data_IF_601781489345
#
_entry.id   IF_601781489345
#
_cell.length_a   1.000
_cell.length_b   1.000
_cell.length_c   1.000
_cell.angle_alpha   90.00
_cell.angle_beta   90.00
_cell.angle_gamma   90.00
#
_symmetry.space_group_name_H-M   'P 1'
#
loop_
_entity.id
_entity.type
_entity.pdbx_description
1 polymer ?
#
# COMPACT_ATOMS: atom_id res chain seq x y z
N UNK A 1 4.34 1.33 26.03
CA UNK A 1 5.95 2.08 25.26
C UNK A 1 7.11 1.74 24.61
N UNK A 2 5.93 2.38 23.11
CA UNK A 2 7.03 2.51 22.07
C UNK A 2 7.59 4.29 22.32
N UNK A 3 7.24 4.89 23.12
CA UNK A 3 7.51 6.73 23.36
C UNK A 3 7.83 7.12 24.66
N UNK A 4 8.94 6.18 24.89
CA UNK A 4 9.43 6.62 26.30
C UNK A 4 10.92 7.57 26.11
N UNK A 5 10.50 8.82 25.64
CA UNK A 5 11.71 9.73 25.69
C UNK A 5 11.82 10.04 27.10
N UNK A 6 13.17 9.75 28.06
CA UNK A 6 13.62 10.40 29.18
C UNK A 6 14.42 11.72 28.85
N UNK A 7 14.31 12.49 29.50
CA UNK A 7 14.29 13.44 30.29
C UNK A 7 15.11 14.41 30.83
N UNK A 8 14.31 16.04 31.14
CA UNK A 8 13.19 16.22 31.97
C UNK A 8 13.00 18.31 31.88
N UNK A 9 12.24 18.29 31.98
CA UNK A 9 11.97 19.81 31.97
C UNK A 9 10.94 20.31 33.86
N UNK A 10 11.37 20.89 33.96
CA UNK A 10 11.10 21.79 35.96
C UNK A 10 9.92 22.30 35.02
N UNK A 11 9.57 22.73 34.45
CA UNK A 11 8.69 23.79 33.85
C UNK A 11 7.59 23.22 32.71
N UNK A 12 6.37 23.12 32.47
CA UNK A 12 5.91 22.09 31.30
C UNK A 12 5.51 22.72 29.67
N UNK A 13 6.17 22.05 29.42
CA UNK A 13 5.47 21.78 27.47
C UNK A 13 5.52 20.16 27.75
N UNK A 14 4.20 19.38 27.77
CA UNK A 14 4.16 18.22 26.79
C UNK A 14 4.52 18.09 25.79
N UNK A 15 5.43 17.13 25.31
CA UNK A 15 5.67 16.81 24.35
C UNK A 15 4.30 16.95 23.17
N UNK A 16 4.06 17.31 22.16
CA UNK A 16 3.19 16.95 21.09
C UNK A 16 2.39 15.26 20.91
N UNK A 17 3.90 15.01 20.70
CA UNK A 17 3.71 13.42 20.62
C UNK A 17 3.02 12.55 21.73
N UNK A 18 3.75 12.71 23.27
CA UNK A 18 2.92 12.13 24.03
C UNK A 18 1.61 12.92 24.73
N UNK A 19 1.16 13.80 24.05
CA UNK A 19 -0.36 14.56 24.20
C UNK A 19 -1.45 13.54 23.44
N UNK A 20 -0.63 13.50 22.25
CA UNK A 20 -1.64 12.52 20.83
C UNK A 20 -1.46 11.16 21.55
N UNK A 21 -0.36 10.29 22.30
CA UNK A 21 -0.51 8.99 22.33
C UNK A 21 -1.70 9.02 23.51
N UNK A 22 -1.29 10.10 24.78
CA UNK A 22 -2.45 9.80 26.14
C UNK A 22 -3.83 10.51 25.45
N UNK A 23 -4.51 10.84 23.91
CA UNK A 23 -5.18 11.02 23.47
C UNK A 23 -6.16 9.85 23.23
N UNK A 24 -4.76 8.84 22.08
CA UNK A 24 -5.70 7.87 21.29
C UNK A 24 -5.96 6.25 22.49
N UNK A 25 -4.84 6.62 23.38
CA UNK A 25 -5.28 5.13 24.49
C UNK A 25 -6.08 5.20 25.43
N UNK A 26 -6.85 6.52 26.02
CA UNK A 26 -8.01 6.47 26.13
C UNK A 26 -9.41 6.34 25.65
N UNK A 27 -10.10 5.45 26.80
CA UNK A 27 -11.55 5.08 26.02
C UNK A 27 -12.55 6.31 26.28
N UNK A 28 -13.38 5.95 25.15
CA UNK A 28 -14.66 6.84 24.60
C UNK A 28 -15.81 6.32 24.43
N UNK A 29 -17.18 6.45 24.35
CA UNK A 29 -18.20 6.16 23.43
C UNK A 29 -17.94 6.55 22.35
N UNK A 30 -18.53 5.74 21.17
CA UNK A 30 -18.27 5.54 19.54
C UNK A 30 -18.62 7.36 19.17
N UNK A 31 -19.57 8.05 19.93
CA UNK A 31 -20.02 9.46 20.02
C UNK A 31 -18.87 10.27 19.74
N UNK A 32 -18.09 10.03 21.41
CA UNK A 32 -16.56 11.36 21.90
C UNK A 32 -15.66 10.80 20.79
N UNK A 33 -15.37 9.60 20.77
CA UNK A 33 -14.39 8.88 19.73
C UNK A 33 -14.58 9.82 18.26
N UNK A 34 -15.56 9.77 17.76
CA UNK A 34 -15.43 10.56 16.45
C UNK A 34 -15.56 12.22 16.62
N UNK A 35 -15.66 12.73 17.66
CA UNK A 35 -15.38 13.86 18.02
C UNK A 35 -14.15 14.21 18.63
N UNK A 36 -12.79 12.91 18.33
CA UNK A 36 -11.45 13.24 18.79
C UNK A 36 -10.87 13.26 17.25
N UNK A 37 -11.25 12.73 16.55
CA UNK A 37 -10.70 12.93 15.19
C UNK A 37 -10.62 14.49 14.64
N UNK A 38 -11.56 15.45 15.00
CA UNK A 38 -11.47 16.59 14.92
C UNK A 38 -10.70 17.27 15.86
N UNK A 39 -9.51 16.53 16.62
CA UNK A 39 -9.01 17.34 17.61
C UNK A 39 -7.68 16.95 17.27
N UNK A 40 -6.99 15.50 16.60
CA UNK A 40 -5.92 15.42 16.12
C UNK A 40 -5.37 16.06 14.55
N UNK A 41 -4.04 16.50 14.70
CA UNK A 41 -3.23 17.14 13.79
C UNK A 41 -3.31 16.38 13.08
N UNK A 42 -3.70 15.93 11.05
CA UNK A 42 -3.59 14.87 10.86
C UNK A 42 -2.26 15.32 9.96
N UNK A 43 -1.44 15.96 9.76
CA UNK A 43 -0.48 16.14 8.93
C UNK A 43 0.91 15.51 9.83
N UNK A 44 0.79 15.55 10.96
CA UNK A 44 1.69 15.00 11.74
C UNK A 44 3.14 15.27 11.39
N UNK A 45 3.81 16.29 10.87
CA UNK A 45 4.93 17.04 10.61
C UNK A 45 6.02 16.71 11.70
N UNK A 46 5.77 16.69 12.82
CA UNK A 46 7.10 16.49 13.20
C UNK A 46 7.02 14.71 14.17
N UNK A 47 6.27 14.14 13.90
CA UNK A 47 6.25 12.82 14.19
C UNK A 47 7.44 11.36 13.06
N UNK A 48 8.08 11.14 13.58
CA UNK A 48 8.87 9.89 13.28
C UNK A 48 7.93 9.16 13.10
N UNK A 49 8.17 8.56 11.41
CA UNK A 49 7.08 7.62 10.81
C UNK A 49 8.60 6.11 10.12
N UNK A 50 9.39 6.21 10.70
CA UNK A 50 10.25 5.40 10.47
C UNK A 50 10.79 4.88 11.54
N UNK A 51 10.16 3.92 12.39
CA UNK A 51 10.87 2.49 13.21
C UNK A 51 10.78 1.33 13.15
N UNK A 52 11.55 0.64 13.78
CA UNK A 52 10.80 -1.15 13.81
C UNK A 52 11.08 -1.27 12.27
N UNK A 53 9.85 -2.15 11.70
CA UNK A 53 9.81 -3.12 10.71
C UNK A 53 9.38 -2.05 9.40
N UNK A 54 9.01 -0.70 9.87
CA UNK A 54 8.47 -0.03 8.90
C UNK A 54 9.63 0.39 7.96
N UNK A 55 10.92 0.28 8.33
CA UNK A 55 12.04 0.32 8.15
C UNK A 55 13.07 -0.20 7.11
N UNK A 56 12.23 -1.54 6.39
CA UNK A 56 12.92 -3.00 6.26
C UNK A 56 12.62 -2.58 4.38
N UNK A 57 11.98 -1.60 4.05
CA UNK A 57 12.02 -1.38 2.33
C UNK A 57 11.21 -0.10 2.17
N UNK A 58 12.53 0.53 1.32
CA UNK A 58 11.47 2.01 0.10
C UNK A 58 10.32 1.35 -0.54
N UNK A 59 9.04 1.91 -0.10
CA UNK A 59 7.48 1.50 -0.60
C UNK A 59 6.86 2.63 -1.50
N UNK A 60 6.81 3.07 -2.28
CA UNK A 60 6.22 4.23 -3.21
C UNK A 60 4.79 4.26 -2.19
N UNK A 61 4.22 5.94 -2.23
CA UNK A 61 2.70 6.01 -1.93
C UNK A 61 2.64 5.43 -0.88
N UNK A 62 3.25 4.67 0.14
CA UNK A 62 2.26 4.26 1.29
C UNK A 62 2.02 5.48 2.33
N UNK A 63 0.70 5.36 3.19
CA UNK A 63 0.46 6.44 4.37
C UNK A 63 1.46 6.09 5.69
N UNK A 64 1.70 6.83 6.19
CA UNK A 64 1.80 7.12 7.70
C UNK A 64 1.45 6.23 9.10
N UNK A 65 2.51 5.24 9.41
CA UNK A 65 1.68 4.89 10.15
C UNK A 65 0.81 5.22 11.61
N UNK A 66 1.13 6.23 12.21
CA UNK A 66 -0.52 7.49 12.89
C UNK A 66 -1.39 7.21 12.25
N UNK A 67 -1.90 7.39 10.79
CA UNK A 67 -3.17 6.91 10.81
C UNK A 67 -3.61 5.37 11.13
N UNK A 68 -3.37 4.46 10.39
CA UNK A 68 -3.81 3.14 10.65
C UNK A 68 -4.10 2.95 12.64
N UNK A 69 -2.67 3.59 13.21
CA UNK A 69 -2.50 3.46 14.66
C UNK A 69 -3.37 3.97 15.40
N UNK A 70 -4.36 5.55 15.27
CA UNK A 70 -5.02 6.45 15.25
C UNK A 70 -6.59 5.16 15.22
N UNK A 71 -6.94 4.37 14.08
CA UNK A 71 -7.90 4.38 13.75
C UNK A 71 -8.18 2.61 15.03
N UNK A 72 -6.81 1.91 14.83
CA UNK A 72 -6.46 0.72 15.60
C UNK A 72 -7.04 1.14 17.07
N UNK A 73 -6.31 2.15 17.91
CA UNK A 73 -6.63 2.60 19.54
C UNK A 73 -7.80 3.13 19.53
N UNK A 74 -8.70 3.60 18.34
CA UNK A 74 -9.77 4.81 19.04
C UNK A 74 -10.94 3.38 18.35
N UNK A 75 -11.10 2.67 17.62
CA UNK A 75 -11.93 1.74 17.37
C UNK A 75 -12.13 0.03 17.19
N UNK A 76 -11.00 -0.24 17.73
CA UNK A 76 -10.51 -1.73 18.19
C UNK A 76 -10.30 -2.01 19.79
N UNK A 77 -10.21 -3.01 20.25
CA UNK A 77 -10.01 -3.06 21.55
C UNK A 77 -8.68 -4.62 21.33
N UNK A 78 -8.08 -4.93 22.21
CA UNK A 78 -6.95 -6.42 21.41
C UNK A 78 -7.50 -7.33 21.19
N UNK A 79 -7.34 -7.65 20.18
CA UNK A 79 -7.69 -9.33 19.69
C UNK A 79 -9.13 -9.45 19.05
N UNK A 80 -9.44 -7.68 18.66
CA UNK A 80 -10.28 -7.50 17.47
C UNK A 80 -9.27 -7.70 16.30
N UNK A 81 -9.90 -8.04 15.42
CA UNK A 81 -9.54 -8.18 13.96
C UNK A 81 -9.55 -6.99 12.87
N UNK A 82 -8.13 -6.41 12.32
CA UNK A 82 -8.00 -5.19 11.47
C UNK A 82 -7.99 -5.72 10.13
N UNK A 83 -8.82 -5.32 9.21
CA UNK A 83 -8.39 -5.34 7.72
C UNK A 83 -7.71 -4.51 6.79
N UNK A 84 -6.85 -4.72 6.11
CA UNK A 84 -6.11 -4.31 4.75
C UNK A 84 -6.57 -4.69 3.55
N UNK A 85 -7.47 -4.44 2.84
CA UNK A 85 -8.20 -5.36 1.68
C UNK A 85 -6.69 -4.73 0.79
N UNK A 86 -5.96 -3.93 0.49
CA UNK A 86 -4.51 -3.06 -0.21
C UNK A 86 -3.50 -2.75 0.42
N UNK A 87 -3.00 -4.22 1.16
CA UNK A 87 -2.23 -3.45 2.45
C UNK A 87 -0.78 -2.99 2.02
N UNK A 88 -0.41 -2.92 0.38
CA UNK A 88 0.67 -2.16 0.24
C UNK A 88 2.01 -3.18 0.99
N UNK A 89 2.89 -2.31 1.51
CA UNK A 89 4.08 -2.79 2.18
C UNK A 89 3.79 -2.95 3.84
N UNK A 90 2.42 -2.94 3.87
CA UNK A 90 1.67 -3.76 5.02
C UNK A 90 1.74 -2.88 6.68
N UNK A 91 1.58 -1.32 6.25
CA UNK A 91 1.57 -0.37 7.53
C UNK A 91 1.03 -0.84 8.49
N UNK A 92 -0.41 -0.96 8.17
CA UNK A 92 -1.40 -1.17 9.18
C UNK A 92 -1.62 -2.54 9.84
N UNK A 93 -0.99 -3.47 9.03
CA UNK A 93 -0.44 -4.80 10.10
C UNK A 93 0.49 -4.40 10.95
N UNK A 94 1.56 -3.96 10.62
CA UNK A 94 2.37 -3.17 11.44
C UNK A 94 2.26 -2.98 13.08
N UNK A 95 1.17 -1.75 12.22
CA UNK A 95 0.30 -1.24 13.47
C UNK A 95 -0.72 -1.81 14.15
N UNK A 96 -1.23 -2.83 13.69
CA UNK A 96 -2.33 -3.72 14.52
C UNK A 96 -1.49 -5.17 15.53
N UNK A 97 0.15 -5.70 14.63
CA UNK A 97 1.15 -5.96 15.35
C UNK A 97 1.26 -5.59 16.41
N UNK A 98 1.46 -4.78 16.60
CA UNK A 98 2.44 -3.33 17.58
C UNK A 98 1.52 -3.09 18.84
N UNK A 99 -0.08 -3.28 18.55
CA UNK A 99 -0.81 -2.65 19.44
C UNK A 99 -1.73 -3.98 19.87
N UNK A 100 -1.00 -5.25 19.91
CA UNK A 100 -2.00 -6.25 19.91
C UNK A 100 -3.22 -6.67 19.53
N UNK A 101 -3.62 -6.03 18.02
CA UNK A 101 -4.83 -6.95 17.20
C UNK A 101 -4.41 -7.62 16.22
N UNK A 102 -5.48 -8.54 15.93
CA UNK A 102 -5.75 -9.31 15.15
C UNK A 102 -5.55 -8.76 13.83
N UNK A 103 -4.87 -9.25 12.30
CA UNK A 103 -4.70 -8.64 11.09
C UNK A 103 -4.94 -9.78 9.59
N UNK A 104 -5.75 -9.05 8.93
CA UNK A 104 -5.60 -9.51 7.60
C UNK A 104 -4.81 -8.51 6.66
N UNK A 105 -4.37 -8.81 6.10
CA UNK A 105 -3.58 -7.51 5.08
C UNK A 105 -3.83 -8.63 3.04
N UNK A 106 -4.68 -7.93 2.37
CA UNK A 106 -4.55 -8.38 1.03
C UNK A 106 -3.68 -7.85 0.35
N UNK A 107 -2.91 -8.00 -0.69
CA UNK A 107 -2.52 -7.46 -1.70
C UNK A 107 -2.38 -8.24 -3.05
N UNK A 108 -2.74 -7.60 -4.35
CA UNK A 108 -2.35 -8.18 -5.60
C UNK A 108 -1.05 -8.17 -5.89
N UNK A 109 0.02 -6.91 -5.11
CA UNK A 109 1.27 -7.47 -5.74
C UNK A 109 1.83 -8.12 -4.57
N UNK A 110 2.75 -9.85 -4.98
CA UNK A 110 3.53 -10.82 -4.33
C UNK A 110 4.39 -9.92 -3.53
N UNK A 111 5.09 -9.06 -4.04
CA UNK A 111 5.99 -8.29 -3.25
C UNK A 111 5.80 -7.66 -1.97
N UNK A 112 4.20 -6.82 -2.03
CA UNK A 112 3.44 -6.07 -1.11
C UNK A 112 3.30 -7.02 -0.33
N UNK A 113 2.63 -8.29 -0.43
CA UNK A 113 2.43 -9.44 0.43
C UNK A 113 3.60 -9.57 1.14
N UNK A 114 4.35 -10.34 0.39
CA UNK A 114 5.61 -10.59 0.93
C UNK A 114 6.03 -9.75 2.16
N UNK A 115 6.55 -8.57 1.61
CA UNK A 115 6.80 -7.44 2.60
C UNK A 115 6.08 -7.44 3.92
N UNK A 116 4.77 -7.51 3.38
CA UNK A 116 3.77 -7.65 4.75
C UNK A 116 4.03 -8.55 5.44
N UNK A 117 3.83 -9.81 5.24
CA UNK A 117 4.16 -11.00 6.06
C UNK A 117 5.91 -10.88 7.17
N UNK A 118 6.48 -10.68 6.56
CA UNK A 118 7.80 -10.53 6.89
C UNK A 118 8.19 -9.32 7.98
N UNK A 119 7.56 -8.37 7.89
CA UNK A 119 7.35 -6.97 8.90
C UNK A 119 6.31 -7.23 10.25
N UNK A 120 5.45 -8.62 9.70
CA UNK A 120 4.81 -9.12 10.70
C UNK A 120 5.70 -10.50 11.90
N UNK A 121 6.07 -11.17 11.01
CA UNK A 121 7.28 -12.08 11.27
C UNK A 121 8.21 -11.96 12.66
N UNK A 122 7.67 -12.11 13.69
CA UNK A 122 9.21 -12.54 14.20
C UNK A 122 9.89 -13.83 14.16
N UNK A 123 11.25 -13.70 14.31
CA UNK A 123 12.34 -14.76 14.01
C UNK A 123 13.04 -14.45 15.09
N UNK A 124 13.13 -15.58 15.96
CA UNK A 124 14.04 -16.25 17.08
C UNK A 124 15.79 -16.39 16.05
N UNK A 125 16.47 -15.94 17.86
CA UNK A 125 18.18 -15.74 18.02
C UNK A 125 18.63 -17.03 17.33
N UNK A 126 17.95 -18.37 17.31
CA UNK A 126 18.52 -19.39 17.00
C UNK A 126 19.09 -19.18 15.28
N UNK A 127 17.39 -19.34 14.49
CA UNK A 127 17.54 -18.82 13.52
C UNK A 127 18.36 -17.91 12.71
N UNK A 128 18.70 -16.64 13.24
CA UNK A 128 19.22 -15.70 12.88
C UNK A 128 20.98 -16.14 12.72
N UNK A 129 21.03 -17.22 13.96
CA UNK A 129 22.27 -17.73 14.37
C UNK A 129 22.84 -18.27 12.82
N UNK A 130 21.47 -18.99 12.74
CA UNK A 130 21.94 -20.21 11.33
C UNK A 130 22.04 -19.53 10.07
N UNK A 131 20.79 -18.35 9.82
CA UNK A 131 20.88 -17.95 8.84
C UNK A 131 22.31 -16.83 8.57
N UNK A 132 22.86 -16.36 9.49
CA UNK A 132 24.03 -15.77 9.41
C UNK A 132 25.53 -16.73 9.20
N UNK A 133 25.67 -17.44 10.22
CA UNK A 133 26.63 -18.88 9.49
C UNK A 133 26.41 -19.44 7.70
N UNK A 134 24.87 -19.45 7.60
CA UNK A 134 24.67 -20.18 6.11
C UNK A 134 25.22 -18.49 5.12
N UNK A 135 24.94 -17.53 5.72
CA UNK A 135 25.13 -16.21 4.67
C UNK A 135 27.33 -15.85 4.80
N UNK A 136 27.58 -16.48 5.81
CA UNK A 136 29.07 -16.29 5.65
C UNK A 136 30.03 -17.49 4.92
N UNK A 137 29.17 -18.79 4.44
CA UNK A 137 29.51 -19.56 3.64
C UNK A 137 28.69 -19.43 2.06
N UNK A 138 28.43 -18.51 1.53
CA UNK A 138 27.99 -17.95 0.44
C UNK A 138 28.84 -18.05 -0.35
N UNK A 139 28.54 -19.06 -1.57
CA UNK A 139 29.34 -19.52 -2.62
C UNK A 139 29.55 -18.04 -3.28
N UNK A 140 31.01 -18.02 -3.95
CA UNK A 140 31.63 -17.67 -4.64
C UNK A 140 31.30 -17.04 -6.12
N UNK A 141 31.88 -15.82 -6.71
CA UNK A 141 31.54 -15.54 -8.13
C UNK A 141 32.04 -16.95 -8.92
N UNK A 142 33.17 -17.44 -8.50
CA UNK A 142 34.21 -18.29 -9.25
C UNK A 142 33.16 -20.06 -9.59
N UNK A 143 32.11 -20.17 -8.95
CA UNK A 143 31.23 -21.04 -8.64
C UNK A 143 30.32 -21.38 -9.71
N UNK A 144 29.72 -20.29 -10.19
CA UNK A 144 28.69 -20.37 -11.03
C UNK A 144 28.68 -20.58 -12.14
N UNK A 145 27.80 -21.01 -12.74
CA UNK A 145 27.65 -21.32 -14.37
C UNK A 145 27.12 -20.07 -15.33
N UNK A 146 28.54 -19.85 -16.26
CA UNK A 146 28.58 -18.38 -16.68
C UNK A 146 27.19 -18.33 -17.89
N UNK A 147 27.32 -19.70 -18.50
CA UNK A 147 25.79 -19.89 -19.42
C UNK A 147 24.36 -19.50 -18.84
N UNK A 148 24.09 -19.95 -17.62
CA UNK A 148 22.62 -19.21 -16.86
C UNK A 148 22.74 -17.71 -17.02
N UNK A 149 24.06 -17.07 -16.10
CA UNK A 149 24.03 -15.92 -16.08
C UNK A 149 24.02 -14.81 -17.46
N UNK A 150 24.20 -15.48 -19.09
CA UNK A 150 24.56 -15.01 -19.74
C UNK A 150 22.86 -14.93 -20.51
N UNK A 151 22.40 -15.98 -20.36
CA UNK A 151 20.72 -16.49 -20.39
C UNK A 151 20.12 -15.48 -19.78
N UNK A 152 20.42 -15.16 -18.64
CA UNK A 152 19.62 -13.98 -17.65
C UNK A 152 19.80 -12.82 -18.63
N UNK A 153 20.71 -12.59 -18.76
CA UNK A 153 21.01 -11.24 -19.46
C UNK A 153 20.50 -10.81 -20.55
N UNK A 154 20.45 -11.99 -21.47
CA UNK A 154 19.57 -11.86 -22.85
C UNK A 154 17.70 -11.66 -22.69
N UNK A 155 17.54 -12.12 -21.43
CA UNK A 155 16.07 -11.87 -20.60
C UNK A 155 15.81 -10.83 -20.50
N UNK A 156 17.13 -10.06 -19.81
CA UNK A 156 16.54 -9.11 -19.16
C UNK A 156 15.23 -8.19 -19.44
N UNK A 157 14.69 -7.09 -19.35
CA UNK A 157 13.53 -6.34 -20.07
C UNK A 157 14.36 -5.14 -21.04
N UNK A 158 14.38 -4.85 -22.00
CA UNK A 158 14.90 -4.08 -23.08
C UNK A 158 14.92 -2.43 -22.49
N UNK A 159 15.15 -1.98 -21.68
CA UNK A 159 15.63 -1.23 -20.45
C UNK A 159 16.85 -0.47 -20.03
N UNK A 160 16.64 0.91 -20.25
CA UNK A 160 18.21 1.52 -19.85
C UNK A 160 18.68 1.30 -18.60
N UNK A 161 17.72 0.90 -17.18
CA UNK A 161 18.27 0.23 -16.00
C UNK A 161 19.07 -1.00 -16.09
N UNK A 162 18.51 -2.24 -17.54
CA UNK A 162 18.94 -3.23 -17.59
C UNK A 162 20.93 -3.25 -17.41
N UNK A 163 21.01 -2.43 -18.01
CA UNK A 163 22.34 -2.40 -17.83
C UNK A 163 23.39 -1.85 -16.25
N UNK A 164 22.65 -1.80 -15.61
CA UNK A 164 23.04 -2.37 -13.77
C UNK A 164 23.33 -3.44 -13.31
N UNK A 165 22.28 -4.79 -13.95
CA UNK A 165 22.89 -6.00 -14.32
C UNK A 165 23.25 -6.71 -14.73
N UNK A 166 25.06 -6.15 -14.88
CA UNK A 166 25.86 -6.71 -15.41
C UNK A 166 26.53 -8.28 -14.91
N UNK A 167 27.48 -8.87 -15.81
CA UNK A 167 27.81 -9.83 -15.11
C UNK A 167 27.97 -10.20 -13.83
N UNK A 168 28.79 -9.68 -13.02
CA UNK A 168 29.24 -9.22 -11.68
C UNK A 168 27.98 -9.12 -10.88
N UNK A 169 27.16 -8.54 -11.47
CA UNK A 169 26.03 -8.06 -10.90
C UNK A 169 25.29 -9.35 -10.30
N UNK A 170 24.55 -9.71 -11.41
CA UNK A 170 24.03 -10.75 -11.71
C UNK A 170 24.73 -12.09 -11.19
N UNK A 171 25.81 -11.96 -11.32
CA UNK A 171 26.33 -13.39 -10.28
C UNK A 171 26.47 -13.31 -8.93
N UNK A 172 26.75 -12.17 -8.18
CA UNK A 172 26.40 -12.06 -6.94
C UNK A 172 24.87 -11.67 -6.69
N UNK A 173 24.10 -11.69 -6.99
CA UNK A 173 22.53 -11.57 -6.63
C UNK A 173 21.94 -12.99 -7.02
N UNK A 174 22.44 -14.08 -7.71
CA UNK A 174 22.48 -15.51 -8.03
C UNK A 174 22.75 -16.28 -6.80
N UNK A 175 24.23 -15.78 -6.47
CA UNK A 175 24.75 -16.53 -5.72
C UNK A 175 24.08 -16.14 -4.47
N UNK A 176 23.82 -14.84 -3.82
CA UNK A 176 22.50 -14.56 -2.88
C UNK A 176 21.13 -15.83 -2.96
N UNK A 177 20.43 -15.50 -4.11
CA UNK A 177 19.31 -16.48 -4.44
C UNK A 177 19.33 -17.74 -4.03
N UNK A 178 20.66 -18.92 -4.66
CA UNK A 178 20.80 -19.99 -4.28
C UNK A 178 21.27 -20.48 -2.80
N UNK A 179 21.65 -19.45 -2.22
CA UNK A 179 21.97 -19.49 -0.64
C UNK A 179 20.46 -19.49 -0.06
N UNK A 180 19.53 -18.49 -0.34
CA UNK A 180 18.25 -18.34 -0.39
C UNK A 180 17.42 -19.89 -0.60
N UNK A 181 17.60 -20.33 -1.57
CA UNK A 181 16.88 -21.56 -1.29
C UNK A 181 17.38 -22.50 -1.01
N UNK A 182 18.50 -22.69 -1.04
CA UNK A 182 18.91 -23.83 -0.09
C UNK A 182 18.62 -23.84 1.55
N UNK A 183 17.95 -22.37 2.53
CA UNK A 183 17.66 -22.24 3.55
C UNK A 183 16.20 -22.65 3.45
N UNK A 184 15.48 -22.50 2.49
CA UNK A 184 14.63 -22.91 2.65
C UNK A 184 14.26 -24.30 2.07
N UNK A 185 15.04 -24.91 1.53
CA UNK A 185 14.97 -26.22 1.18
C UNK A 185 15.34 -27.01 2.23
N UNK A 186 16.21 -26.79 3.74
CA UNK A 186 16.59 -27.05 4.95
C UNK A 186 15.38 -26.69 5.97
N UNK A 187 14.07 -26.13 5.21
CA UNK A 187 13.14 -25.95 6.24
C UNK A 187 12.70 -24.68 6.78
N UNK A 188 13.57 -23.79 6.34
CA UNK A 188 13.81 -22.21 7.43
C UNK A 188 12.84 -21.14 6.17
N UNK A 189 11.39 -21.78 5.97
CA UNK A 189 10.86 -20.71 5.46
C UNK A 189 10.82 -19.37 5.53
N UNK A 190 10.75 -19.20 6.92
CA UNK A 190 10.73 -17.01 7.42
C UNK A 190 12.13 -16.49 7.05
N UNK A 191 12.76 -17.10 7.06
CA UNK A 191 14.05 -16.98 6.69
C UNK A 191 14.54 -16.68 5.68
N UNK A 192 13.82 -17.70 4.28
CA UNK A 192 13.93 -17.33 3.21
C UNK A 192 12.91 -15.93 2.72
N UNK A 193 11.89 -15.81 3.66
CA UNK A 193 11.12 -14.85 2.90
C UNK A 193 11.76 -13.71 3.67
N UNK A 194 12.27 -13.58 5.20
CA UNK A 194 12.90 -12.59 5.34
C UNK A 194 14.79 -12.26 4.63
N UNK A 195 14.71 -13.36 4.23
CA UNK A 195 16.06 -12.93 2.88
C UNK A 195 16.07 -12.52 1.85
N UNK A 196 14.52 -12.36 1.29
CA UNK A 196 14.03 -12.23 0.23
C UNK A 196 13.23 -10.74 0.01
N UNK A 197 12.90 -10.30 1.30
CA UNK A 197 12.99 -8.26 1.11
C UNK A 197 14.43 -8.03 1.64
N UNK A 198 15.01 -8.79 1.94
CA UNK A 198 16.77 -8.14 2.25
C UNK A 198 16.90 -7.93 0.55
N UNK A 199 17.17 -9.09 0.20
CA UNK A 199 17.52 -8.89 -1.36
C UNK A 199 16.31 -8.32 -2.42
N UNK A 200 15.59 -7.55 -1.96
CA UNK A 200 14.69 -6.56 -2.61
C UNK A 200 14.81 -5.34 -2.38
N UNK A 201 15.35 -5.22 -0.95
CA UNK A 201 15.55 -3.90 -0.56
C UNK A 201 17.14 -3.44 -1.10
N UNK A 202 17.58 -4.59 -1.42
CA UNK A 202 19.22 -4.31 -2.20
C UNK A 202 19.27 -4.15 -3.58
N UNK A 203 18.19 -4.41 -4.60
CA UNK A 203 17.84 -4.32 -5.45
C UNK A 203 17.34 -3.00 -5.75
N UNK A 204 16.21 -2.63 -5.14
CA UNK A 204 15.94 -1.44 -4.61
C UNK A 204 16.97 -0.42 -5.01
N UNK A 205 18.01 -0.74 -3.93
CA UNK A 205 19.10 0.42 -3.91
C UNK A 205 20.55 0.64 -4.90
N UNK A 206 20.07 -1.32 -5.92
CA UNK A 206 21.04 -0.57 -6.85
C UNK A 206 20.08 -0.28 -7.99
N UNK A 207 19.30 -0.42 -7.82
CA UNK A 207 18.36 0.50 -9.01
C UNK A 207 18.36 1.88 -8.99
N UNK A 208 18.40 2.74 -7.65
CA UNK A 208 18.59 4.05 -7.46
C UNK A 208 19.59 4.15 -7.78
N UNK A 209 20.70 3.79 -7.17
CA UNK A 209 22.00 4.52 -6.89
C UNK A 209 23.26 3.86 -7.80
N UNK A 210 23.16 3.10 -8.87
CA UNK A 210 23.59 2.89 -10.38
C UNK A 210 25.15 1.87 -10.03
N UNK A 211 25.71 1.87 -11.41
CA UNK A 211 26.82 0.69 -11.09
C UNK A 211 28.23 1.30 -10.11
N UNK A 212 28.88 -0.10 -9.66
CA UNK A 212 29.59 0.22 -8.88
C UNK A 212 29.37 -0.63 -7.11
N UNK A 213 28.40 -0.51 -7.07
CA UNK A 213 27.87 -0.78 -5.42
C UNK A 213 28.38 -2.32 -5.35
N UNK A 214 29.44 -2.88 -4.31
CA UNK A 214 29.36 -4.15 -3.60
C UNK A 214 27.72 -4.95 -3.29
N UNK A 215 27.28 -5.51 -4.25
CA UNK A 215 25.92 -6.45 -3.58
C UNK A 215 25.84 -6.96 -2.28
N UNK A 216 27.31 -7.78 -2.65
CA UNK A 216 27.29 -8.38 -0.91
C UNK A 216 27.02 -7.82 0.19
N UNK A 217 27.60 -7.06 0.64
CA UNK A 217 27.96 -5.93 1.54
C UNK A 217 26.47 -5.13 1.70
N UNK A 218 25.99 -4.77 0.70
CA UNK A 218 24.83 -3.98 0.51
C UNK A 218 23.77 -4.86 1.20
N UNK A 219 23.63 -6.34 1.03
CA UNK A 219 22.57 -6.97 1.18
C UNK A 219 22.75 -7.71 2.40
N UNK A 220 23.77 -8.33 3.08
CA UNK A 220 24.57 -8.20 4.55
C UNK A 220 24.31 -6.89 5.39
N UNK A 221 24.55 -5.44 4.65
CA UNK A 221 24.55 -4.55 6.24
C UNK A 221 22.59 -4.31 6.29
N UNK A 222 21.72 -4.90 5.40
CA UNK A 222 20.77 -4.57 4.84
C UNK A 222 19.66 -6.21 5.75
N UNK A 223 20.25 -7.02 5.52
CA UNK A 223 20.23 -8.32 6.79
C UNK A 223 19.95 -7.81 8.47
N UNK A 224 21.43 -7.41 8.63
CA UNK A 224 21.98 -7.34 9.71
C UNK A 224 20.52 -5.87 10.47
N UNK A 225 20.75 -5.06 9.11
CA UNK A 225 19.67 -4.44 9.95
C UNK A 225 18.32 -4.27 10.16
N UNK A 226 17.97 -5.62 9.41
CA UNK A 226 16.47 -5.71 9.31
C UNK A 226 16.39 -6.62 10.64
N UNK A 227 17.31 -7.33 11.47
CA UNK A 227 17.61 -8.30 12.48
C UNK A 227 17.45 -7.38 13.15
N UNK A 228 18.27 -6.55 13.62
CA UNK A 228 18.52 -5.32 14.76
C UNK A 228 16.77 -4.78 14.97
N UNK A 229 16.15 -4.29 14.11
CA UNK A 229 15.08 -4.18 14.19
C UNK A 229 13.55 -5.50 14.94
N UNK A 230 13.80 -6.55 14.14
CA UNK A 230 12.94 -7.42 14.60
C UNK A 230 13.66 -7.49 16.60
N UNK A 231 14.62 -7.79 17.03
CA UNK A 231 15.08 -7.70 17.95
C UNK A 231 14.82 -6.66 18.85
N UNK A 232 14.49 -5.74 18.41
CA UNK A 232 13.72 -4.07 19.07
C UNK A 232 12.53 -4.69 19.20
N UNK A 233 11.39 -5.24 18.01
CA UNK A 233 9.85 -5.51 18.51
C UNK A 233 9.85 -6.57 18.67
N UNK A 234 10.38 -7.57 19.36
CA UNK A 234 10.37 -8.64 19.77
C UNK A 234 10.25 -8.27 21.53
N UNK A 235 10.82 -7.19 21.75
CA UNK A 235 11.15 -7.14 23.43
C UNK A 235 9.46 -5.98 23.91
N UNK A 236 9.35 -5.47 22.70
CA UNK A 236 7.75 -4.83 22.79
C UNK A 236 6.49 -5.45 22.67
N UNK A 237 6.53 -6.47 21.64
CA UNK A 237 5.57 -7.84 21.65
C UNK A 237 5.60 -8.42 22.79
N UNK A 238 4.69 -8.57 23.59
CA UNK A 238 4.72 -9.73 24.47
C UNK A 238 3.52 -10.87 24.54
N UNK A 239 2.26 -10.84 23.55
CA UNK A 239 1.65 -11.83 23.06
C UNK A 239 1.76 -11.27 21.66
N UNK A 240 2.10 -12.77 20.48
CA UNK A 240 1.98 -12.29 19.33
C UNK A 240 0.76 -12.77 18.77
N UNK A 241 -0.18 -11.22 18.04
CA UNK A 241 -1.62 -11.48 17.47
C UNK A 241 -1.85 -12.57 15.80
N UNK A 242 -2.60 -12.81 15.71
CA UNK A 242 -2.71 -13.41 14.55
C UNK A 242 -2.48 -12.78 13.54
N UNK A 243 -1.91 -12.90 12.36
CA UNK A 243 -1.68 -12.34 11.25
C UNK A 243 -1.94 -13.18 10.03
N UNK A 244 -2.75 -12.68 9.30
CA UNK A 244 -3.17 -13.54 7.83
C UNK A 244 -2.62 -12.62 6.82
N UNK A 245 -1.60 -13.12 5.95
CA UNK A 245 -1.07 -12.14 4.47
C UNK A 245 -1.79 -12.94 3.18
N UNK A 246 -2.47 -12.35 2.54
CA UNK A 246 -3.20 -12.97 1.66
C UNK A 246 -2.35 -12.58 0.42
N UNK A 247 -2.18 -13.01 -0.85
CA UNK A 247 -2.06 -12.51 -2.09
C UNK A 247 -2.93 -12.64 -3.04
N UNK A 248 -4.12 -12.02 -3.05
CA UNK A 248 -5.45 -11.74 -3.20
C UNK A 248 -5.75 -10.64 -4.08
N UNK A 249 -6.97 -10.96 -4.77
CA UNK A 249 -7.35 -9.37 -5.60
C UNK A 249 -8.62 -8.82 -4.61
N UNK A 250 -8.43 -7.66 -4.24
CA UNK A 250 -9.31 -6.59 -3.38
C UNK A 250 -10.63 -6.43 -3.90
N UNK A 251 -11.24 -6.75 -5.10
CA UNK A 251 -12.80 -7.07 -5.84
C UNK A 251 -12.72 -8.41 -5.57
N UNK A 252 -12.41 -9.63 -4.90
CA UNK A 252 -12.79 -11.03 -4.44
C UNK A 252 -11.93 -10.95 -3.28
N UNK A 253 -12.70 -10.82 -2.08
CA UNK A 253 -11.52 -11.42 -0.86
C UNK A 253 -11.78 -12.22 -0.31
N UNK A 254 -10.49 -13.13 -0.72
CA UNK A 254 -10.85 -14.64 0.60
C UNK A 254 -10.73 -14.58 2.26
N UNK A 255 -11.77 -13.57 2.78
CA UNK A 255 -12.30 -13.64 3.78
C UNK A 255 -13.58 -13.94 4.50
N UNK A 256 -13.99 -14.12 5.33
CA UNK A 256 -14.93 -14.75 5.88
C UNK A 256 -16.10 -13.13 6.06
N UNK A 257 -17.25 -13.75 5.58
CA UNK A 257 -18.31 -12.49 5.18
C UNK A 257 -18.77 -11.46 7.53
N UNK A 258 -19.28 -10.65 7.30
CA UNK A 258 -18.79 -10.35 9.00
C UNK A 258 -17.44 -10.69 9.69
N UNK A 259 -16.69 -10.97 9.54
CA UNK A 259 -15.44 -11.30 10.19
C UNK A 259 -14.89 -10.15 10.90
N UNK A 260 -14.71 -9.32 10.45
CA UNK A 260 -13.27 -8.43 10.65
C UNK A 260 -14.26 -6.89 11.74
N UNK A 261 -13.53 -6.42 12.62
CA UNK A 261 -13.56 -5.37 12.89
C UNK A 261 -13.15 -3.91 12.73
N UNK A 262 -12.39 -3.87 11.73
CA UNK A 262 -12.22 -2.00 11.69
C UNK A 262 -11.52 -2.56 9.95
N UNK A 263 -11.70 -1.55 8.92
CA UNK A 263 -11.14 -1.47 7.82
C UNK A 263 -10.21 -0.34 8.12
N UNK A 264 -8.97 -0.37 8.16
CA UNK A 264 -8.13 0.96 7.35
C UNK A 264 -7.26 0.84 6.31
N UNK A 265 -7.01 1.14 5.21
CA UNK A 265 -6.65 1.01 3.89
C UNK A 265 -6.44 2.28 3.37
N UNK A 266 -5.05 2.13 1.71
CA UNK A 266 -4.54 3.74 1.50
C UNK A 266 -4.74 2.58 -0.02
N UNK A 267 -6.13 2.79 -0.61
CA UNK A 267 -5.99 2.03 -2.14
C UNK A 267 -4.67 2.74 -3.43
N UNK A 268 -4.89 2.28 -4.65
CA UNK A 268 -3.92 2.80 -5.39
C UNK A 268 -4.49 3.96 -6.01
N UNK A 269 -3.98 5.27 -6.12
CA UNK A 269 -5.10 6.15 -6.72
C UNK A 269 -5.12 6.58 -8.06
N UNK A 270 -5.72 6.27 -8.91
CA UNK A 270 -5.89 6.69 -10.71
C UNK A 270 -4.78 7.21 -10.74
N UNK A 271 -4.15 6.56 -12.01
CA UNK A 271 -3.67 7.87 -12.51
C UNK A 271 -1.95 8.24 -11.90
N UNK A 272 -1.83 7.93 -10.70
CA UNK A 272 -0.86 8.17 -10.11
C UNK A 272 0.33 7.40 -9.94
N UNK A 273 0.67 6.23 -10.04
CA UNK A 273 1.85 5.34 -10.24
C UNK A 273 1.56 3.87 -11.18
N UNK A 274 2.62 4.05 -11.39
CA UNK A 274 2.35 1.81 -12.12
C UNK A 274 3.41 1.37 -11.17
N UNK A 275 2.50 0.44 -10.25
CA UNK A 275 3.79 -0.24 -9.36
C UNK A 275 4.58 -1.02 -10.07
N UNK A 276 3.49 -1.45 -11.57
CA UNK A 276 3.94 -2.41 -12.02
C UNK A 276 5.81 -2.27 -12.55
N UNK A 277 5.96 -1.40 -12.98
CA UNK A 277 6.89 -0.70 -13.33
C UNK A 277 8.27 -0.60 -12.30
N UNK A 278 7.83 0.21 -10.88
CA UNK A 278 8.84 0.33 -9.76
C UNK A 278 8.87 -0.67 -9.31
N UNK A 279 8.10 -1.85 -8.75
CA UNK A 279 8.66 -3.47 -8.52
C UNK A 279 9.48 -4.36 -9.80
N UNK A 280 9.42 -4.04 -11.15
CA UNK A 280 9.55 -4.84 -12.14
C UNK A 280 11.02 -5.55 -11.94
N UNK A 281 11.65 -4.98 -11.40
CA UNK A 281 13.13 -5.67 -11.74
C UNK A 281 13.54 -6.06 -10.29
N UNK A 282 12.50 -6.07 -9.06
CA UNK A 282 12.88 -6.81 -7.77
C UNK A 282 11.56 -8.20 -7.48
N UNK A 283 10.34 -8.12 -8.82
CA UNK A 283 9.58 -9.48 -8.96
C UNK A 283 10.63 -10.30 -9.73
N UNK A 284 11.21 -9.38 -10.71
CA UNK A 284 12.10 -10.63 -11.99
C UNK A 284 13.03 -11.71 -11.13
N UNK A 285 14.00 -10.67 -9.99
CA UNK A 285 14.82 -11.17 -9.28
C UNK A 285 14.36 -12.37 -7.76
N UNK A 286 12.75 -12.02 -7.72
CA UNK A 286 12.31 -12.81 -6.69
C UNK A 286 11.52 -13.71 -7.05
N UNK A 287 11.73 -14.52 -9.04
CA UNK A 287 11.10 -15.06 -9.32
C UNK A 287 9.19 -15.22 -9.09
N UNK A 288 8.82 -13.75 -9.12
CA UNK A 288 7.37 -13.09 -9.16
C UNK A 288 6.94 -13.12 -10.47
N UNK A 289 5.58 -13.25 -10.76
CA UNK A 289 4.93 -12.89 -12.24
C UNK A 289 4.94 -11.52 -12.08
N UNK A 290 5.37 -10.39 -12.95
CA UNK A 290 5.46 -8.92 -12.81
C UNK A 290 3.96 -8.93 -14.10
N UNK A 291 4.19 -10.06 -15.16
CA UNK A 291 3.19 -9.37 -16.55
C UNK A 291 1.75 -9.82 -15.66
N UNK A 292 1.93 -10.88 -15.09
CA UNK A 292 0.22 -11.26 -14.14
C UNK A 292 -0.15 -9.58 -13.37
N UNK A 293 0.76 -9.74 -12.60
CA UNK A 293 0.60 -7.90 -11.85
C UNK A 293 0.04 -6.80 -12.45
N UNK A 294 1.10 -6.76 -13.76
CA UNK A 294 0.87 -5.37 -14.61
C UNK A 294 -1.02 -5.58 -15.34
N UNK A 295 -1.25 -7.18 -15.17
CA UNK A 295 -2.70 -6.92 -15.96
C UNK A 295 -3.87 -6.94 -15.06
N UNK A 296 -3.36 -7.11 -13.99
CA UNK A 296 -4.53 -6.87 -13.14
C UNK A 296 -4.58 -5.69 -11.76
N UNK A 297 -3.49 -5.08 -12.06
CA UNK A 297 -3.01 -3.32 -11.47
C UNK A 297 -4.33 -2.22 -11.14
N UNK A 298 -4.55 -2.71 -10.19
CA UNK A 298 -6.12 -1.46 -10.11
C UNK A 298 -5.35 0.06 -10.06
N UNK A 299 -5.65 1.28 -10.97
CA UNK A 299 -5.21 2.78 -11.52
C UNK A 299 -4.03 2.81 -12.05
N UNK A 300 -3.12 1.49 -12.37
CA UNK A 300 -2.32 1.95 -13.48
C UNK A 300 -2.39 2.39 -14.84
N UNK A 301 -1.50 3.30 -15.20
CA UNK A 301 -1.50 4.04 -16.32
C UNK A 301 -1.63 2.51 -17.47
N UNK A 302 -2.91 2.61 -18.50
CA UNK A 302 -2.84 1.83 -19.66
C UNK A 302 -2.24 3.02 -20.86
N UNK A 303 -0.57 3.03 -21.05
CA UNK A 303 -0.29 4.02 -22.30
C UNK A 303 -0.65 3.48 -23.13
N UNK A 304 -1.81 2.59 -23.58
CA UNK A 304 -2.27 2.66 -24.59
C UNK A 304 -4.06 2.84 -24.94
N UNK A 305 -4.32 3.56 -23.56
CA UNK A 305 -5.55 4.10 -23.57
C UNK A 305 -5.82 5.46 -23.99
N UNK A 306 -6.05 6.35 -25.41
CA UNK A 306 -6.75 7.41 -26.08
C UNK A 306 -7.30 8.27 -25.52
N UNK A 307 -8.41 7.60 -24.98
CA UNK A 307 -9.73 8.39 -23.97
C UNK A 307 -8.90 7.53 -22.40
N UNK A 308 -8.44 8.97 -21.98
CA UNK A 308 -8.20 8.73 -20.28
C UNK A 308 -8.91 9.02 -19.18
N UNK A 309 -10.71 9.02 -19.85
CA UNK A 309 -11.79 8.75 -18.76
C UNK A 309 -12.15 7.45 -18.94
N UNK A 310 -11.41 6.51 -19.38
CA UNK A 310 -11.89 5.23 -19.69
C UNK A 310 -11.60 4.40 -18.38
N UNK A 311 -9.85 5.06 -18.15
CA UNK A 311 -9.21 5.01 -16.56
C UNK A 311 -9.94 4.79 -16.16
N UNK A 312 -10.51 6.14 -16.31
CA UNK A 312 -11.41 6.34 -13.94
C UNK A 312 -13.00 5.80 -14.43
N UNK A 313 -13.53 5.27 -15.58
CA UNK A 313 -14.67 4.61 -15.90
C UNK A 313 -14.14 3.08 -14.69
N UNK A 314 -13.15 2.58 -15.50
CA UNK A 314 -12.28 1.04 -15.13
C UNK A 314 -12.47 1.55 -13.71
N UNK A 315 -11.51 2.10 -12.77
CA UNK A 315 -10.93 2.43 -11.63
C UNK A 315 -12.31 2.58 -10.83
N UNK A 316 -13.15 3.51 -11.00
CA UNK A 316 -14.37 3.41 -10.12
C UNK A 316 -15.30 2.28 -9.81
N UNK A 317 -15.64 1.29 -10.82
CA UNK A 317 -15.82 -0.38 -11.24
C UNK A 317 -14.67 -1.01 -10.28
N UNK A 318 -13.24 -0.88 -10.50
CA UNK A 318 -12.58 -2.07 -9.31
C UNK A 318 -12.42 -1.60 -8.09
N UNK A 319 -12.76 -0.33 -7.59
CA UNK A 319 -12.89 0.62 -6.28
C UNK A 319 -14.34 0.30 -5.73
N UNK A 320 -15.95 0.09 -6.70
CA UNK A 320 -16.85 -0.12 -5.87
C UNK A 320 -17.13 -1.85 -5.63
N UNK A 321 -16.54 -2.61 -6.66
CA UNK A 321 -16.57 -3.96 -6.21
C UNK A 321 -15.80 -4.58 -5.15
N UNK A 322 -14.38 -3.48 -5.01
CA UNK A 322 -13.36 -3.81 -3.71
C UNK A 322 -14.29 -3.30 -2.56
N UNK A 323 -14.79 -2.23 -2.81
CA UNK A 323 -16.23 -1.80 -1.74
C UNK A 323 -17.32 -2.30 -0.99
N UNK A 324 -17.70 -2.93 -2.37
CA UNK A 324 -18.82 -4.52 -1.89
C UNK A 324 -18.13 -5.45 -0.90
N UNK A 325 -17.14 -5.90 -1.82
CA UNK A 325 -16.28 -6.82 -0.33
C UNK A 325 -15.66 -6.28 0.77
N UNK A 326 -15.09 -4.81 0.99
CA UNK A 326 -15.06 -4.12 2.19
C UNK A 326 -16.46 -4.27 3.23
N UNK A 327 -17.84 -3.89 2.39
CA UNK A 327 -19.18 -4.28 3.02
C UNK A 327 -19.60 -5.69 3.68
N UNK A 328 -19.47 -6.60 2.69
CA UNK A 328 -19.67 -7.89 2.92
C UNK A 328 -18.54 -8.37 4.40
N UNK A 329 -17.23 -8.30 4.23
CA UNK A 329 -16.18 -8.51 5.67
C UNK A 329 -16.18 -7.73 6.85
N UNK A 330 -17.08 -6.87 6.74
CA UNK A 330 -16.70 -6.05 7.84
C UNK A 330 -17.99 -6.16 8.80
N UNK A 331 -17.77 -6.25 10.13
CA UNK A 331 -19.37 -6.67 11.13
C UNK A 331 -19.88 -5.02 10.87
N UNK A 332 -21.67 -5.33 11.10
CA UNK A 332 -22.25 -4.13 11.43
C UNK A 332 -21.77 -3.17 12.26
N UNK A 333 -21.87 -1.59 12.20
CA UNK A 333 -22.01 -0.94 12.99
C UNK A 333 -20.34 -0.43 12.91
N UNK A 334 -19.22 -1.10 12.44
CA UNK A 334 -18.21 -0.68 12.56
C UNK A 334 -17.56 0.21 11.21
N UNK A 335 -16.34 0.46 11.50
CA UNK A 335 -15.84 1.34 10.13
C UNK A 335 -15.36 1.04 9.48
N UNK A 336 -14.47 1.50 8.34
CA UNK A 336 -14.11 1.89 7.11
C UNK A 336 -13.08 2.94 6.55
N UNK A 337 -12.47 2.85 6.36
CA UNK A 337 -11.20 3.97 6.50
C UNK A 337 -10.80 3.75 5.24
N UNK A 338 -11.10 5.03 4.46
CA UNK A 338 -10.24 4.96 2.95
C UNK A 338 -9.32 5.91 2.95
N UNK A 339 -8.10 5.85 2.93
CA UNK A 339 -7.11 6.97 2.79
C UNK A 339 -6.84 7.16 1.20
N UNK A 340 -7.54 8.31 0.69
CA UNK A 340 -7.21 8.45 -1.00
C UNK A 340 -6.57 9.99 -1.31
N UNK A 341 -5.55 10.37 -1.91
CA UNK A 341 -5.60 11.59 -2.59
C UNK A 341 -6.15 11.99 -3.23
N UNK A 342 -6.43 13.43 -3.70
CA UNK A 342 -6.49 14.21 -4.86
C UNK A 342 -5.76 13.83 -6.34
N UNK A 343 -6.47 13.11 -7.15
CA UNK A 343 -5.20 12.54 -8.63
C UNK A 343 -5.74 13.64 -9.63
N UNK A 344 -4.92 14.01 -10.89
CA UNK A 344 -6.13 14.68 -11.82
C UNK A 344 -5.55 14.06 -13.50
N UNK A 345 -6.75 14.30 -14.24
CA UNK A 345 -6.70 13.37 -15.47
C UNK A 345 -7.54 14.41 -16.32
N UNK A 346 -6.47 14.60 -17.61
CA UNK A 346 -6.85 15.30 -18.54
C UNK A 346 -6.88 16.49 -18.19
N UNK A 347 -6.30 17.12 -16.99
CA UNK A 347 -6.74 18.76 -16.69
C UNK A 347 -7.71 18.75 -15.30
N UNK A 348 -8.67 17.67 -15.16
CA UNK A 348 -9.66 17.96 -14.47
C UNK A 348 -9.33 16.92 -13.10
N UNK A 349 -9.53 17.59 -11.87
CA UNK A 349 -9.82 17.09 -10.86
C UNK A 349 -10.27 15.91 -10.50
N UNK A 350 -9.50 14.90 -9.66
CA UNK A 350 -10.52 13.93 -9.41
C UNK A 350 -10.74 13.73 -7.78
N UNK A 351 -11.37 14.15 -7.31
CA UNK A 351 -12.12 14.04 -5.45
C UNK A 351 -12.20 12.54 -5.23
N UNK A 352 -11.71 11.32 -5.42
CA UNK A 352 -11.53 10.37 -4.98
C UNK A 352 -12.38 9.67 -4.21
N UNK A 353 -11.97 10.68 -3.21
CA UNK A 353 -12.79 10.78 -1.53
C UNK A 353 -14.53 10.84 -1.86
N UNK A 354 -15.17 11.67 -2.68
CA UNK A 354 -16.18 12.55 -2.47
C UNK A 354 -17.06 10.74 -3.69
N UNK A 355 -16.63 10.55 -4.50
CA UNK A 355 -16.90 8.82 -5.35
C UNK A 355 -17.22 8.07 -4.34
N UNK A 356 -16.04 7.54 -3.74
CA UNK A 356 -16.18 6.56 -2.65
C UNK A 356 -17.29 6.93 -1.38
N UNK A 357 -17.64 8.18 -0.97
CA UNK A 357 -18.51 8.61 -0.37
C UNK A 357 -20.28 8.09 -0.81
N UNK A 358 -19.73 8.80 -2.12
CA UNK A 358 -21.41 8.68 -2.60
C UNK A 358 -21.63 7.25 -3.40
N UNK A 359 -20.83 6.36 -3.79
CA UNK A 359 -20.46 4.72 -3.97
C UNK A 359 -21.18 4.20 -2.58
N UNK A 360 -20.41 4.57 -1.43
CA UNK A 360 -20.58 3.93 -0.13
C UNK A 360 -22.52 3.95 0.65
N UNK A 361 -22.57 4.99 0.13
CA UNK A 361 -24.63 4.96 0.24
C UNK A 361 -25.23 4.11 -0.26
N UNK A 362 -25.15 3.88 -1.71
CA UNK A 362 -25.93 3.21 -2.58
C UNK A 362 -25.33 1.19 -1.65
N UNK A 363 -24.48 1.21 -1.15
CA UNK A 363 -23.96 -0.35 -0.74
C UNK A 363 -24.07 -0.41 0.62
N UNK A 364 -24.63 0.28 2.24
CA UNK A 364 -25.06 -0.23 2.59
C UNK A 364 -24.09 0.61 3.78
N UNK A 365 -22.68 1.39 3.51
CA UNK A 365 -22.00 2.70 4.47
C UNK A 365 -22.55 3.69 4.50
N UNK A 366 -22.69 4.47 5.43
CA UNK A 366 -22.71 5.21 5.60
C UNK A 366 -21.55 6.50 5.69
N UNK A 367 -21.30 7.51 4.95
CA UNK A 367 -20.00 8.71 5.02
C UNK A 367 -20.51 8.87 6.68
N UNK A 368 -19.34 9.22 7.28
CA UNK A 368 -19.76 10.32 8.82
C UNK A 368 -18.60 10.84 8.89
N UNK A 369 -17.28 10.73 8.40
CA UNK A 369 -16.16 12.15 8.04
C UNK A 369 -15.66 12.11 7.42
N UNK A 370 -14.99 13.03 6.65
CA UNK A 370 -13.66 13.01 5.56
C UNK A 370 -13.22 13.94 5.61
N UNK A 371 -12.07 13.31 6.39
CA UNK A 371 -10.43 14.28 7.23
C UNK A 371 -9.53 14.92 5.89
N UNK A 372 -9.39 16.26 5.74
CA UNK A 372 -8.09 16.77 4.80
C UNK A 372 -7.10 17.05 5.58
N UNK A 373 -6.19 16.20 5.22
CA UNK A 373 -4.28 16.24 5.68
C UNK A 373 -3.56 17.16 4.56
N UNK A 374 -2.53 17.63 4.89
CA UNK A 374 -1.35 17.77 3.51
C UNK A 374 -0.63 16.70 3.98
N UNK A 375 0.14 16.25 2.53
CA UNK A 375 1.16 15.45 2.59
C UNK A 375 2.61 15.80 2.57
N UNK A 376 3.48 15.55 3.93
CA UNK A 376 4.79 15.93 3.62
C UNK A 376 5.58 15.39 2.79
N UNK A 377 5.77 16.28 1.55
CA UNK A 377 6.94 16.03 0.18
C UNK A 377 8.42 15.76 0.69
N UNK A 378 8.43 16.15 1.83
CA UNK A 378 10.04 16.35 2.21
C UNK A 378 10.60 14.50 2.91
N UNK A 379 9.44 13.41 2.89
CA UNK A 379 9.50 11.90 3.44
C UNK A 379 9.68 11.73 2.31
N UNK A 380 10.23 10.17 2.51
CA UNK A 380 10.87 9.40 1.04
C UNK A 380 10.00 8.12 0.71
N UNK A 381 8.83 8.68 0.63
CA UNK A 381 7.93 7.93 0.42
C UNK A 381 6.81 8.60 -0.89
N UNK A 382 7.10 9.99 -1.13
CA UNK A 382 6.80 10.66 -2.05
C UNK A 382 7.53 10.11 -3.35
N UNK A 383 7.35 9.40 -4.44
CA UNK A 383 8.13 9.87 -5.57
C UNK A 383 7.78 11.17 -6.61
N UNK A 384 8.55 11.31 -7.10
CA UNK A 384 8.64 12.55 -7.73
C UNK A 384 7.38 12.54 -8.76
N UNK A 385 6.38 11.26 -8.62
CA UNK A 385 5.77 11.25 -9.83
C UNK A 385 4.06 11.48 -8.66
N UNK A 386 3.75 11.00 -7.27
CA UNK A 386 3.23 11.21 -6.53
C UNK A 386 3.27 12.54 -5.95
N UNK A 387 4.74 12.94 -5.54
CA UNK A 387 4.70 14.38 -5.51
C UNK A 387 4.07 15.79 -6.00
N UNK A 388 3.21 15.31 -6.91
CA UNK A 388 2.24 16.16 -7.59
C UNK A 388 0.96 16.33 -7.00
N UNK A 389 0.61 15.02 -6.00
CA UNK A 389 -0.68 15.46 -5.22
C UNK A 389 -0.31 16.06 -3.43
N UNK A 390 -0.42 16.84 -3.18
CA UNK A 390 -0.16 17.89 -1.71
C UNK A 390 -1.27 17.47 -0.68
N UNK A 391 -2.75 16.94 -1.31
CA UNK A 391 -3.71 16.96 -0.61
C UNK A 391 -4.05 15.70 -0.57
N UNK A 392 -4.88 14.89 0.68
CA UNK A 392 -4.96 13.73 0.78
C UNK A 392 -6.35 13.58 2.01
N UNK A 393 -7.35 13.09 1.89
CA UNK A 393 -8.86 12.91 2.60
C UNK A 393 -8.98 11.31 3.32
N UNK A 394 -8.85 11.12 4.50
CA UNK A 394 -9.38 10.47 5.25
C UNK A 394 -10.56 10.21 5.53
N UNK A 395 -10.87 9.72 4.64
CA UNK A 395 -12.72 9.14 4.20
C UNK A 395 -13.37 8.37 5.50
N UNK A 396 -14.20 8.09 6.37
CA UNK A 396 -14.45 8.00 7.24
C UNK A 396 -15.93 7.03 6.62
N UNK A 397 -16.07 5.91 7.12
CA UNK A 397 -17.54 5.14 6.58
C UNK A 397 -17.69 3.86 7.55
N UNK A 398 -19.23 4.70 8.09
CA UNK A 398 -19.79 3.15 8.79
C UNK A 398 -20.18 2.52 8.33
N UNK A 399 -20.78 0.76 8.79
CA UNK A 399 -20.91 -0.16 7.91
C UNK A 399 -22.42 0.22 8.52
N UNK A 400 -24.04 0.85 8.01
CA UNK A 400 -25.22 0.87 8.37
C UNK A 400 -25.98 -0.68 8.03
N UNK A 401 -25.23 -1.17 7.19
CA UNK A 401 -26.16 -2.59 6.53
C UNK A 401 -25.60 -3.55 5.83
N UNK A 402 -25.73 -4.50 5.79
CA UNK A 402 -25.15 -5.59 4.85
C UNK A 402 -25.71 -5.16 3.12
N UNK A 403 -24.38 -5.45 2.19
CA UNK A 403 -24.91 -5.17 1.43
C UNK A 403 -25.77 -6.24 0.21
N UNK A 404 -26.82 -6.10 -0.20
CA UNK A 404 -27.61 -6.91 -1.38
C UNK A 404 -26.80 -6.97 -2.08
N UNK A 405 -25.78 -6.39 -3.01
CA UNK A 405 -25.69 -6.62 -4.27
C UNK A 405 -23.74 -7.10 -4.19
N UNK A 406 -23.51 -8.09 -5.33
CA UNK A 406 -22.52 -8.97 -5.39
C UNK A 406 -21.42 -8.21 -5.98
N UNK A 407 -20.19 -7.90 -5.49
CA UNK A 407 -19.00 -8.02 -6.25
C UNK A 407 -18.82 -8.15 -8.19
N UNK A 408 -19.42 -9.00 -8.27
CA UNK A 408 -19.58 -10.18 -9.79
C UNK A 408 -20.70 -9.18 -10.01
N UNK A 409 -21.69 -8.33 -9.60
CA UNK A 409 -22.65 -7.79 -10.43
C UNK A 409 -22.66 -6.76 -11.44
N UNK A 410 -22.07 -6.96 -13.17
CA UNK A 410 -21.81 -5.86 -13.66
C UNK A 410 -22.91 -5.10 -13.89
N UNK A 411 -23.97 -5.23 -14.28
CA UNK A 411 -25.31 -4.14 -14.23
C UNK A 411 -24.80 -3.17 -13.21
N UNK A 412 -25.03 -3.40 -11.90
CA UNK A 412 -25.27 -2.92 -11.09
C UNK A 412 -23.69 -1.44 -10.48
N UNK A 413 -22.84 -2.47 -10.96
CA UNK A 413 -21.13 -1.98 -11.15
C UNK A 413 -21.52 -0.59 -12.43
N UNK A 414 -21.99 -1.13 -13.55
CA UNK A 414 -22.29 -0.31 -14.86
C UNK A 414 -22.97 0.90 -14.52
N UNK A 415 -24.35 0.54 -13.69
CA UNK A 415 -25.26 1.47 -12.83
C UNK A 415 -24.75 3.21 -12.30
N UNK A 416 -24.04 2.14 -11.47
CA UNK A 416 -23.30 3.26 -10.56
C UNK A 416 -22.32 3.67 -10.77
N UNK A 417 -21.39 3.49 -11.18
CA UNK A 417 -19.96 4.14 -12.29
C UNK A 417 -20.18 5.44 -13.58
N UNK A 418 -21.69 4.95 -14.10
CA UNK A 418 -22.82 5.79 -14.80
C UNK A 418 -23.21 6.82 -14.51
N UNK A 419 -23.75 6.86 -13.19
CA UNK A 419 -24.21 8.12 -12.80
C UNK A 419 -22.88 8.97 -12.27
N UNK A 420 -22.06 8.17 -11.54
CA UNK A 420 -20.54 9.11 -10.86
C UNK A 420 -19.92 9.73 -12.22
N UNK A 421 -20.26 9.20 -13.53
CA UNK A 421 -19.34 9.42 -14.81
C UNK A 421 -20.34 11.14 -15.15
N UNK A 422 -21.75 10.56 -15.26
CA UNK A 422 -22.64 11.75 -15.88
C UNK A 422 -22.64 13.00 -14.84
N UNK A 423 -22.50 13.23 -13.33
CA UNK A 423 -22.44 13.32 -12.55
C UNK A 423 -20.73 14.48 -12.51
N UNK A 424 -20.00 14.40 -12.89
CA UNK A 424 -18.48 14.44 -13.01
C UNK A 424 -18.26 15.05 -14.27
N UNK A 425 -19.12 14.80 -15.52
CA UNK A 425 -19.11 15.86 -16.82
C UNK A 425 -20.11 16.71 -16.46
N UNK A 426 -21.17 16.91 -15.83
CA UNK A 426 -21.53 18.17 -15.21
C UNK A 426 -21.45 19.05 -14.29
N UNK A 427 -20.47 18.63 -13.56
CA UNK A 427 -19.48 19.40 -12.31
C UNK A 427 -18.25 20.19 -13.69
N UNK A 428 -17.54 19.13 -14.88
CA UNK A 428 -16.74 20.34 -15.67
C UNK A 428 -17.78 21.27 -16.34
N UNK A 429 -19.07 20.77 -16.68
CA UNK A 429 -19.45 21.90 -17.16
C UNK A 429 -19.80 23.67 -16.20
N UNK A 430 -19.94 23.16 -15.02
CA UNK A 430 -20.36 24.41 -14.60
C UNK A 430 -18.96 25.32 -13.71
N UNK A 431 -17.95 24.03 -13.30
CA UNK A 431 -16.48 24.91 -13.11
C UNK A 431 -15.84 24.16 -13.60
N UNK A 432 -14.69 25.44 -14.23
CA UNK A 432 -13.88 25.45 -15.67
C UNK A 432 -12.75 24.92 -14.41
N UNK A 433 -11.72 23.88 -14.95
CA UNK A 433 -11.19 22.67 -13.92
C UNK A 433 -9.64 23.52 -12.92
N UNK A 434 -9.80 23.44 -11.66
CA UNK A 434 -8.86 23.94 -11.29
C UNK A 434 -7.73 22.87 -11.15
N UNK A 435 -6.87 21.63 -12.23
CA UNK A 435 -5.97 21.59 -12.30
C UNK A 435 -5.44 21.09 -10.85
N UNK A 436 -5.03 20.58 -10.14
CA UNK A 436 -3.56 20.17 -8.81
C UNK A 436 -2.11 21.46 -9.27
N UNK A 437 -2.16 21.47 -10.13
CA UNK A 437 -0.80 22.15 -11.20
C UNK A 437 -1.52 23.57 -11.34
N UNK A 438 -2.36 24.41 -11.03
CA UNK A 438 -2.76 25.69 -10.83
C UNK A 438 -3.37 26.42 -12.57
N UNK A 439 -3.24 25.48 -13.21
CA UNK A 439 -3.12 25.89 -14.73
C UNK A 439 -4.85 25.78 -14.58
N UNK A 440 -5.53 26.38 -15.25
CA UNK A 440 -6.94 26.55 -15.87
C UNK A 440 -7.06 26.05 -17.53
N UNK A 441 -8.12 24.87 -17.85
CA UNK A 441 -7.57 24.30 -19.08
C UNK A 441 -8.44 25.12 -19.93
N UNK A 442 -7.81 25.18 -21.16
CA UNK A 442 -9.06 26.32 -21.98
C UNK A 442 -10.27 26.41 -22.50
N UNK A 443 -11.40 27.28 -22.51
CA UNK A 443 -12.29 26.57 -23.00
C UNK A 443 -12.62 24.93 -24.08
N UNK A 444 -12.15 25.44 -25.19
CA UNK A 444 -11.48 24.20 -26.00
C UNK A 444 -11.44 22.80 -25.79
N UNK A 445 -10.40 22.91 -24.45
CA UNK A 445 -9.78 21.69 -24.00
C UNK A 445 -11.42 21.02 -22.82
N UNK A 446 -11.64 22.28 -22.18
CA UNK A 446 -12.81 21.84 -21.65
C UNK A 446 -14.24 20.90 -22.65
N UNK A 447 -14.40 21.63 -23.80
CA UNK A 447 -15.44 20.56 -24.47
C UNK A 447 -14.97 19.47 -24.43
N UNK A 448 -13.28 19.55 -25.15
CA UNK A 448 -12.78 17.95 -25.57
C UNK A 448 -13.11 17.12 -24.94
N UNK A 449 -12.66 17.51 -23.39
CA UNK A 449 -13.05 16.74 -22.34
C UNK A 449 -14.40 16.03 -21.57
N UNK A 450 -15.37 16.90 -22.09
CA UNK A 450 -16.96 16.66 -22.03
C UNK A 450 -17.62 15.70 -23.07
N UNK A 451 -16.89 15.80 -24.30
CA UNK A 451 -17.40 15.10 -25.35
C UNK A 451 -16.69 13.73 -24.90
N UNK A 452 -15.20 13.07 -24.38
CA UNK A 452 -14.24 12.15 -24.18
C UNK A 452 -15.11 11.69 -22.76
N UNK A 453 -15.56 12.57 -21.92
CA UNK A 453 -16.01 11.77 -20.66
C UNK A 453 -17.58 11.56 -21.11
N UNK A 454 -18.43 12.07 -22.29
CA UNK A 454 -19.94 11.15 -22.43
C UNK A 454 -19.27 10.24 -23.90
N UNK A 455 -18.52 10.05 -24.49
CA UNK A 455 -17.82 8.60 -25.02
C UNK A 455 -17.43 7.17 -23.94
N UNK A 456 -16.69 7.95 -23.09
CA UNK A 456 -15.92 6.97 -21.37
C UNK A 456 -17.76 6.42 -21.26
N UNK A 457 -18.56 7.46 -21.16
CA UNK A 457 -19.89 6.64 -20.48
C UNK A 457 -20.42 5.78 -21.10
N UNK A 458 -20.57 6.22 -22.43
CA UNK A 458 -21.00 4.62 -23.76
C UNK A 458 -19.81 3.42 -23.29
N UNK A 459 -18.94 3.56 -23.07
CA UNK A 459 -17.97 2.22 -22.85
C UNK A 459 -17.81 1.74 -21.11
N UNK A 460 -18.74 2.08 -20.54
CA UNK A 460 -18.71 1.71 -19.37
C UNK A 460 -19.09 0.07 -19.14
N UNK A 461 -20.40 -0.43 -19.72
CA UNK A 461 -20.34 -1.92 -19.52
C UNK A 461 -19.03 -2.94 -20.19
N UNK A 462 -18.52 -2.35 -20.85
CA UNK A 462 -17.24 -3.02 -21.65
C UNK A 462 -15.65 -2.92 -20.79
N UNK A 463 -15.50 -1.58 -20.08
CA UNK A 463 -14.41 -1.03 -19.53
C UNK A 463 -14.46 -1.27 -17.83
N UNK A 464 -15.23 -1.76 -17.19
CA UNK A 464 -15.46 -2.21 -16.24
C UNK A 464 -15.41 -3.79 -16.07
N UNK A 465 -14.74 -4.32 -16.91
CA UNK A 465 -15.05 -6.04 -16.80
C UNK A 465 -13.61 -6.10 -16.82
N UNK A 466 -13.89 -7.14 -15.35
CA UNK A 466 -12.70 -7.85 -14.46
C UNK A 466 -11.71 -8.24 -16.07
N UNK A 467 -10.53 -7.92 -16.25
CA UNK A 467 -9.90 -8.83 -17.19
C UNK A 467 -9.26 -10.01 -17.08
N UNK A 468 -9.40 -11.06 -17.75
CA UNK A 468 -9.10 -12.29 -17.77
C UNK A 468 -7.54 -12.52 -17.89
#
# INVERSE_FOLDING_TARGET
MLYDAQQKTLFGIRNSQQGYLELINKKYNFQETIKILDKIDWDFKDFTTQYLTHTFHSYPARFIPQIPLTFIKLFTEEKETVLDPMCGCGTTLVEAFLNNRNSIGNDFNPLAALMSKVKTTLIDEGEFRYFNKKLGIMKRYLDLDYRRIDERINNLPNRKMSKIFNRVVISKLEAIRETLLEVKEEGHKDLFDFGRVALSSTIWSLVENGNGIDVDNLFLKKVKSMQNELKKMSKIVKNIPEVEVICGDARKLEVETNSVDLIVTSPPYVNALDYYRVHMYNMLWLGMDFDLFRKHEIGGHSHFIINRFRLLSEYLGDMLRSMIEMNRVLKKDKLCVIVVGNSSLEYELIESHKFFAEMGEKIGFKPINSIFRNIDKTRKYTSADIGKIDDEYILVLQKTDDTTVSADDDNFIAEVVREQMIRFREQIKKVQGTSIRGRKPTKERLLKNIDKISEAIQTIPEDIKIKR
#
